data_IF_738766382432
#
_entry.id   IF_738766382432
#
_cell.length_a   1.000
_cell.length_b   1.000
_cell.length_c   1.000
_cell.angle_alpha   90.00
_cell.angle_beta   90.00
_cell.angle_gamma   90.00
#
_symmetry.space_group_name_H-M   'P 1'
#
loop_
_entity.id
_entity.type
_entity.pdbx_description
1 polymer ?
#
# COMPACT_ATOMS: atom_id res chain seq x y z
N UNK A 1 -12.77 1.02 -12.62
CA UNK A 1 -11.78 0.17 -13.62
C UNK A 1 -10.54 0.90 -13.27
N UNK A 2 -9.05 0.05 -13.85
CA UNK A 2 -7.94 0.49 -13.21
C UNK A 2 -6.98 0.27 -14.70
N UNK A 3 -5.83 0.74 -14.67
CA UNK A 3 -5.13 0.67 -15.34
C UNK A 3 -3.82 -0.44 -15.07
N UNK A 4 -2.97 -0.91 -15.60
CA UNK A 4 -1.28 -1.38 -14.97
C UNK A 4 -0.15 -0.33 -14.79
N UNK A 5 0.16 -0.46 -13.89
CA UNK A 5 1.60 0.12 -13.28
C UNK A 5 2.65 -0.85 -14.43
N UNK A 6 2.75 -1.87 -15.05
CA UNK A 6 3.99 -2.24 -15.71
C UNK A 6 3.46 -2.93 -16.67
N UNK A 7 4.16 -3.10 -17.75
CA UNK A 7 3.73 -3.50 -19.31
C UNK A 7 3.47 -5.00 -18.86
N UNK A 8 4.77 -5.84 -18.43
CA UNK A 8 4.39 -7.23 -17.51
C UNK A 8 2.72 -7.42 -17.10
N UNK A 9 2.24 -6.58 -16.76
CA UNK A 9 0.68 -6.87 -16.65
C UNK A 9 -0.53 -6.59 -17.24
N UNK A 10 0.03 -6.06 -18.73
CA UNK A 10 -0.47 -5.77 -20.09
C UNK A 10 -1.58 -7.43 -20.34
N UNK A 11 -0.44 -8.04 -20.52
CA UNK A 11 -0.68 -9.32 -21.27
C UNK A 11 -1.52 -10.24 -20.35
N UNK A 12 -1.78 -10.00 -18.81
CA UNK A 12 -2.64 -10.57 -17.74
C UNK A 12 -3.86 -9.87 -17.66
N UNK A 13 -3.77 -8.58 -17.86
CA UNK A 13 -4.88 -7.59 -18.04
C UNK A 13 -5.81 -8.19 -19.14
N UNK A 14 -5.49 -8.57 -20.36
CA UNK A 14 -5.98 -8.50 -21.41
C UNK A 14 -6.81 -10.25 -21.68
N UNK A 15 -5.95 -11.00 -20.97
CA UNK A 15 -6.59 -12.60 -20.92
C UNK A 15 -7.46 -12.04 -19.91
N UNK A 16 -7.58 -12.02 -19.16
CA UNK A 16 -8.94 -11.23 -17.99
C UNK A 16 -10.19 -10.57 -18.78
N UNK A 17 -9.52 -9.86 -19.04
CA UNK A 17 -10.94 -8.91 -20.13
C UNK A 17 -11.48 -10.20 -21.42
N UNK A 18 -10.72 -10.89 -22.15
CA UNK A 18 -11.05 -11.49 -23.08
C UNK A 18 -11.37 -12.98 -22.56
N UNK A 19 -10.74 -13.73 -21.94
CA UNK A 19 -11.15 -15.00 -21.34
C UNK A 19 -12.31 -15.50 -20.30
N UNK A 20 -13.71 -16.18 -20.55
CA UNK A 20 -14.14 -16.18 -19.62
C UNK A 20 -13.94 -17.68 -18.52
N UNK A 21 -12.76 -17.96 -19.25
CA UNK A 21 -12.26 -19.16 -18.40
C UNK A 21 -11.88 -18.81 -17.16
N UNK A 22 -11.02 -17.17 -17.51
CA UNK A 22 -10.22 -17.03 -16.19
C UNK A 22 -11.24 -16.31 -15.21
N UNK A 23 -10.32 -17.10 -14.12
CA UNK A 23 -11.09 -16.34 -13.10
C UNK A 23 -11.24 -15.19 -12.64
N UNK A 24 -12.62 -14.09 -12.70
CA UNK A 24 -12.75 -13.17 -12.13
C UNK A 24 -12.29 -12.82 -10.80
N UNK A 25 -11.47 -11.55 -10.77
CA UNK A 25 -11.51 -11.06 -9.26
C UNK A 25 -11.72 -10.62 -8.40
N UNK A 26 -12.24 -10.72 -6.98
CA UNK A 26 -13.19 -10.09 -6.45
C UNK A 26 -12.12 -9.27 -5.92
N UNK A 27 -12.86 -7.63 -5.03
CA UNK A 27 -12.05 -6.97 -4.42
C UNK A 27 -11.41 -7.35 -3.40
N UNK A 28 -11.39 -8.09 -2.45
CA UNK A 28 -10.50 -9.03 -2.13
C UNK A 28 -9.41 -10.01 -2.42
N UNK A 29 -9.81 -10.74 -4.01
CA UNK A 29 -8.18 -10.97 -4.84
C UNK A 29 -7.69 -9.83 -4.94
N UNK A 30 -8.42 -9.07 -5.23
CA UNK A 30 -7.23 -7.69 -5.95
C UNK A 30 -6.57 -7.03 -4.83
N UNK A 31 -6.93 -7.24 -3.92
CA UNK A 31 -6.28 -6.48 -2.53
C UNK A 31 -5.32 -7.22 -2.16
N UNK A 32 -5.63 -8.89 -2.10
CA UNK A 32 -4.45 -9.95 -1.77
C UNK A 32 -3.50 -9.80 -2.50
N UNK A 33 -3.32 -9.66 -4.02
CA UNK A 33 -2.65 -9.41 -4.84
C UNK A 33 -1.86 -8.22 -5.02
N UNK A 34 -2.73 -6.81 -4.26
CA UNK A 34 -1.91 -5.74 -4.36
C UNK A 34 -0.86 -5.58 -3.30
N UNK A 35 -1.10 -6.81 -2.09
CA UNK A 35 -0.21 -6.71 -0.89
C UNK A 35 0.88 -7.35 -1.38
N UNK A 36 0.48 -8.63 -1.75
CA UNK A 36 1.36 -9.59 -2.53
C UNK A 36 2.58 -9.39 -3.93
N UNK A 37 2.32 -7.94 -4.14
CA UNK A 37 2.71 -7.08 -5.50
C UNK A 37 2.53 -7.80 -6.48
N UNK A 38 1.71 -8.68 -6.72
CA UNK A 38 1.28 -9.30 -8.04
C UNK A 38 0.42 -9.09 -8.90
N UNK A 39 -0.36 -7.72 -8.48
CA UNK A 39 -1.29 -6.65 -9.17
C UNK A 39 -0.87 -4.95 -8.67
N UNK A 40 -0.59 -4.65 -9.49
CA UNK A 40 -0.19 -3.10 -9.00
C UNK A 40 -1.35 -1.65 -9.45
N UNK A 41 -2.09 -1.78 -9.27
CA UNK A 41 -2.61 -0.65 -10.04
C UNK A 41 -1.91 0.54 -10.12
N UNK A 42 -2.33 1.36 -11.13
CA UNK A 42 -1.38 2.89 -11.28
C UNK A 42 -2.79 3.43 -10.93
N UNK A 43 -2.09 4.30 -10.02
CA UNK A 43 -2.78 5.26 -9.02
C UNK A 43 -3.70 6.80 -10.11
N UNK A 44 -2.78 6.93 -11.01
CA UNK A 44 -2.89 7.89 -12.25
C UNK A 44 -4.30 7.77 -13.28
N UNK A 45 -4.41 6.10 -13.31
CA UNK A 45 -5.27 5.49 -14.21
C UNK A 45 -6.26 4.58 -13.75
N UNK A 46 -7.08 5.25 -12.53
CA UNK A 46 -7.81 4.78 -11.67
C UNK A 46 -9.03 5.44 -12.38
N UNK A 47 -10.39 4.89 -12.89
CA UNK A 47 -11.94 5.48 -13.13
C UNK A 47 -12.64 4.99 -12.00
N UNK A 48 -13.24 5.84 -11.57
CA UNK A 48 -14.85 5.27 -10.33
C UNK A 48 -15.78 6.36 -10.85
N UNK A 49 -17.21 5.64 -10.80
CA UNK A 49 -18.50 6.96 -11.01
C UNK A 49 -18.51 7.54 -9.86
N UNK A 50 -19.09 9.07 -10.05
CA UNK A 50 -19.49 9.63 -8.91
C UNK A 50 -20.36 8.64 -7.93
N UNK A 51 -21.57 8.34 -8.93
CA UNK A 51 -22.43 7.37 -8.31
C UNK A 51 -22.20 5.97 -7.50
N UNK A 52 -21.00 5.49 -8.14
CA UNK A 52 -20.74 4.88 -6.91
C UNK A 52 -20.29 5.02 -5.86
N UNK A 53 -19.28 6.45 -5.53
CA UNK A 53 -18.78 6.95 -4.19
C UNK A 53 -19.62 7.54 -3.27
N UNK A 54 -20.71 7.80 -3.96
CA UNK A 54 -21.81 8.35 -3.25
C UNK A 54 -22.88 7.24 -2.46
N UNK A 55 -23.00 6.15 -3.55
CA UNK A 55 -24.11 5.01 -2.98
C UNK A 55 -23.28 4.16 -2.17
N UNK A 56 -22.14 4.15 -2.11
CA UNK A 56 -20.89 3.14 -0.86
C UNK A 56 -20.35 4.06 0.24
N UNK A 57 -21.00 5.58 0.22
CA UNK A 57 -20.68 6.67 0.95
C UNK A 57 -19.12 6.67 1.38
N UNK A 58 -18.40 6.34 0.35
CA UNK A 58 -16.94 6.86 0.36
C UNK A 58 -16.32 8.05 -0.23
N UNK A 59 -16.11 8.78 0.83
CA UNK A 59 -15.60 10.56 0.99
C UNK A 59 -13.73 10.18 0.52
N UNK A 60 -13.36 11.19 -0.20
CA UNK A 60 -11.61 11.22 0.13
C UNK A 60 -11.67 12.31 0.59
N UNK A 61 -10.50 12.23 1.14
CA UNK A 61 -10.21 13.69 1.93
C UNK A 61 -9.40 14.10 1.41
N UNK A 62 -8.94 15.54 0.64
CA UNK A 62 -8.62 16.28 0.34
C UNK A 62 -7.14 17.04 0.58
N UNK A 63 -7.64 17.04 2.13
CA UNK A 63 -6.41 17.82 3.39
C UNK A 63 -5.38 16.98 3.82
N UNK A 64 -5.79 15.82 3.12
CA UNK A 64 -4.56 14.66 4.12
C UNK A 64 -2.96 14.44 2.69
N UNK A 65 -2.15 14.58 3.14
CA UNK A 65 -0.82 14.76 3.05
C UNK A 65 -0.05 13.85 2.29
N UNK A 66 -0.33 12.77 3.31
CA UNK A 66 0.01 11.37 2.77
C UNK A 66 -0.67 10.19 2.40
N UNK A 67 -0.96 10.07 1.11
CA UNK A 67 -0.95 8.46 0.87
C UNK A 67 -2.95 8.22 1.36
N UNK A 68 -3.34 8.95 1.61
CA UNK A 68 -5.07 8.69 1.98
C UNK A 68 -5.74 8.22 0.24
N UNK A 69 -4.89 8.34 -0.91
CA UNK A 69 -5.21 7.89 -1.95
C UNK A 69 -5.03 5.72 -1.84
N UNK A 70 -4.16 5.55 -1.53
CA UNK A 70 -4.29 3.84 -0.94
C UNK A 70 -5.44 3.02 -0.03
N UNK A 71 -5.59 4.10 0.70
CA UNK A 71 -6.61 3.29 1.66
C UNK A 71 -8.34 3.98 0.52
N UNK A 72 -8.49 5.07 0.05
CA UNK A 72 -9.36 5.10 -0.70
C UNK A 72 -9.65 3.98 -2.14
N UNK A 73 -8.35 3.93 -2.63
CA UNK A 73 -8.23 2.73 -3.67
C UNK A 73 -8.82 1.53 -2.76
N UNK A 74 -8.64 0.78 -1.63
CA UNK A 74 -8.85 -0.09 -1.04
C UNK A 74 -10.33 -0.53 -0.85
N UNK A 75 -10.60 0.95 0.23
CA UNK A 75 -12.32 0.77 0.04
C UNK A 75 -13.19 1.02 -1.46
N UNK A 76 -12.83 1.27 -2.24
CA UNK A 76 -13.04 1.37 -3.67
C UNK A 76 -13.11 -0.10 -4.08
N UNK A 77 -12.26 -0.45 -4.13
CA UNK A 77 -12.32 -2.12 -4.65
C UNK A 77 -12.76 -2.76 -3.63
N UNK A 78 -12.67 -2.81 -2.01
CA UNK A 78 -13.79 -3.70 -1.79
C UNK A 78 -15.39 -3.46 -1.84
N UNK A 79 -15.54 -2.95 -2.15
CA UNK A 79 -16.90 -1.90 -2.19
C UNK A 79 -17.50 -2.32 -3.66
N UNK A 80 -16.60 -2.69 -4.75
CA UNK A 80 -16.62 -2.88 -5.66
C UNK A 80 -17.46 -4.36 -6.32
N UNK A 81 -18.72 -4.16 -7.00
CA UNK A 81 -19.36 -5.58 -7.50
C UNK A 81 -18.72 -5.55 -8.17
N UNK A 82 -17.56 -4.74 -9.36
CA UNK A 82 -17.58 -5.22 -10.86
C UNK A 82 -16.18 -4.18 -10.91
N UNK A 83 -15.33 -4.88 -10.83
CA UNK A 83 -14.06 -4.50 -11.23
C UNK A 83 -13.19 -4.88 -12.32
N UNK A 84 -12.79 -3.99 -13.43
CA UNK A 84 -12.14 -4.14 -14.11
C UNK A 84 -10.64 -3.58 -14.44
N UNK A 85 -10.10 -4.86 -14.60
CA UNK A 85 -8.06 -4.13 -15.17
C UNK A 85 -8.18 -3.88 -16.38
N UNK A 86 -7.80 -2.47 -16.92
CA UNK A 86 -7.96 -2.43 -18.68
C UNK A 86 -5.88 -2.37 -18.72
N UNK A 87 -5.38 -3.41 -19.74
CA UNK A 87 -4.16 -3.26 -20.34
C UNK A 87 -3.85 -2.12 -21.30
N UNK A 88 -3.91 -0.87 -20.23
CA UNK A 88 -3.12 0.16 -20.36
C UNK A 88 -2.13 0.47 -19.43
N UNK A 89 -1.11 1.10 -19.90
CA UNK A 89 -0.12 1.75 -18.77
C UNK A 89 0.17 3.23 -19.24
N UNK A 90 0.13 3.82 -18.28
CA UNK A 90 -0.08 5.48 -18.68
C UNK A 90 1.27 5.84 -19.03
N UNK A 91 1.46 7.05 -20.12
CA UNK A 91 2.70 7.22 -20.48
C UNK A 91 2.35 8.58 -19.50
N UNK A 92 4.16 8.35 -18.14
CA UNK A 92 4.46 9.60 -18.03
C UNK A 92 5.41 10.01 -18.82
N UNK A 93 4.66 11.24 -19.72
CA UNK A 93 5.91 12.00 -20.51
C UNK A 93 6.73 12.55 -20.00
N UNK A 94 7.54 12.76 -18.74
CA UNK A 94 8.47 13.14 -17.90
C UNK A 94 8.49 12.57 -16.59
N UNK A 95 9.17 11.41 -16.37
CA UNK A 95 9.84 11.02 -14.98
C UNK A 95 10.57 11.92 -14.53
N UNK A 96 10.85 12.84 -14.64
CA UNK A 96 11.90 13.99 -13.89
C UNK A 96 11.22 15.30 -13.09
N UNK A 97 9.92 15.12 -14.02
CA UNK A 97 9.05 16.66 -13.66
C UNK A 97 8.18 16.60 -12.46
N UNK A 98 7.76 15.31 -12.05
CA UNK A 98 6.62 14.96 -11.19
C UNK A 98 7.54 14.70 -9.78
N UNK A 99 9.21 13.77 -9.68
CA UNK A 99 9.52 13.90 -8.79
C UNK A 99 10.46 14.70 -8.07
N UNK A 100 10.96 15.74 -8.65
CA UNK A 100 11.35 17.23 -8.68
C UNK A 100 10.88 18.12 -7.27
N UNK A 101 9.21 18.09 -7.66
CA UNK A 101 8.47 18.60 -6.34
C UNK A 101 8.42 18.03 -5.28
N UNK A 102 8.24 16.94 -5.13
CA UNK A 102 8.06 15.92 -3.32
C UNK A 102 9.52 16.55 -2.46
N UNK A 103 10.11 17.57 -2.29
CA UNK A 103 10.40 18.79 -1.13
C UNK A 103 9.52 19.11 -0.90
N UNK A 104 8.73 17.84 0.08
CA UNK A 104 8.23 17.78 1.24
C UNK A 104 8.28 19.05 2.52
N UNK A 105 7.69 19.92 2.09
CA UNK A 105 7.82 20.98 3.13
C UNK A 105 7.09 20.97 4.51
N UNK A 106 6.95 19.87 4.96
CA UNK A 106 6.65 19.64 5.71
C UNK A 106 7.70 19.50 6.82
N UNK A 107 7.29 20.56 7.90
CA UNK A 107 8.31 20.54 8.99
C UNK A 107 8.41 19.56 9.87
N UNK A 108 7.35 18.35 9.79
CA UNK A 108 8.04 17.06 10.97
C UNK A 108 8.84 16.19 9.37
N UNK A 109 9.91 15.63 9.99
CA UNK A 109 10.27 14.75 9.35
C UNK A 109 9.97 13.13 9.64
N UNK A 110 8.83 13.41 10.69
CA UNK A 110 8.07 11.80 10.87
C UNK A 110 6.85 11.38 10.22
N UNK A 111 6.36 12.78 9.71
CA UNK A 111 4.81 12.73 8.96
C UNK A 111 4.91 11.71 7.90
N UNK A 112 5.81 11.05 7.30
CA UNK A 112 5.38 9.57 6.46
C UNK A 112 4.91 8.45 7.07
N UNK A 113 5.07 8.67 8.70
CA UNK A 113 4.28 7.61 9.51
C UNK A 113 3.13 7.47 9.67
N UNK A 114 2.23 8.90 9.30
CA UNK A 114 0.59 8.69 9.06
C UNK A 114 0.36 7.92 8.05
N UNK A 115 1.04 7.53 6.94
CA UNK A 115 0.38 6.17 5.91
C UNK A 115 -0.21 5.46 7.10
N UNK A 116 1.27 4.99 7.56
CA UNK A 116 0.98 3.36 8.83
C UNK A 116 -0.83 4.35 9.20
N UNK A 117 -1.02 5.01 9.82
CA UNK A 117 -2.59 5.23 10.74
C UNK A 117 -3.59 4.78 9.64
N UNK A 118 -3.12 5.21 8.40
CA UNK A 118 -3.99 5.03 6.98
C UNK A 118 -4.51 3.52 7.31
N UNK A 119 -2.95 2.66 6.83
CA UNK A 119 -3.63 1.50 7.24
C UNK A 119 -4.21 0.35 7.80
N UNK A 120 -4.09 1.59 9.30
CA UNK A 120 -5.01 0.57 10.66
C UNK A 120 -6.20 0.98 10.50
N UNK A 121 -6.30 2.43 9.77
CA UNK A 121 -7.70 2.22 9.90
C UNK A 121 -8.60 1.28 8.74
N UNK A 122 -7.64 1.28 7.80
CA UNK A 122 -8.21 0.41 7.17
C UNK A 122 -8.60 -1.17 7.11
N UNK A 123 -7.61 -1.27 8.21
CA UNK A 123 -7.48 -2.62 8.73
C UNK A 123 -8.84 -2.52 9.83
N UNK A 124 -9.11 -2.06 10.71
CA UNK A 124 -10.14 -1.81 11.49
C UNK A 124 -11.33 -1.74 10.40
N UNK A 125 -11.08 -0.98 9.43
CA UNK A 125 -12.49 -1.40 8.11
C UNK A 125 -12.96 -2.52 8.04
N UNK A 126 -11.63 -3.59 7.68
CA UNK A 126 -11.58 -4.81 6.79
C UNK A 126 -11.74 -5.71 8.04
N UNK A 127 -11.24 -5.75 9.35
CA UNK A 127 -11.49 -6.71 10.54
C UNK A 127 -13.65 -6.73 10.68
N UNK A 128 -13.84 -5.06 10.62
CA UNK A 128 -15.58 -5.29 11.14
C UNK A 128 -16.09 -5.96 10.10
N UNK A 129 -15.65 -5.33 8.79
CA UNK A 129 -16.59 -5.69 7.32
C UNK A 129 -16.65 -6.92 6.53
N UNK A 130 -14.96 -7.28 6.74
CA UNK A 130 -14.91 -8.62 6.48
C UNK A 130 -14.01 -9.65 6.96
N UNK A 131 -14.51 -10.01 8.25
CA UNK A 131 -14.15 -10.38 9.35
C UNK A 131 -13.67 -12.09 8.62
N UNK A 132 -14.32 -12.98 7.64
CA UNK A 132 -14.25 -13.87 7.21
C UNK A 132 -13.25 -14.18 6.60
N UNK A 133 -12.28 -13.22 5.57
CA UNK A 133 -11.11 -13.01 5.03
C UNK A 133 -10.10 -12.81 5.79
N UNK A 134 -9.82 -14.37 6.32
CA UNK A 134 -8.68 -13.89 7.45
C UNK A 134 -7.48 -13.68 6.48
N UNK A 135 -7.30 -14.43 5.63
CA UNK A 135 -6.07 -14.31 4.84
C UNK A 135 -5.55 -12.64 4.85
N UNK A 136 -6.87 -11.96 3.98
CA UNK A 136 -6.37 -11.04 3.77
C UNK A 136 -6.09 -9.59 5.19
N UNK A 137 -6.78 -10.22 6.01
CA UNK A 137 -6.04 -9.62 7.53
C UNK A 137 -4.70 -9.84 7.91
N UNK A 138 -4.59 -11.34 7.87
CA UNK A 138 -3.64 -11.69 7.87
C UNK A 138 -2.32 -11.05 7.21
N UNK A 139 -2.37 -10.82 6.00
CA UNK A 139 -1.35 -10.30 4.84
C UNK A 139 -1.29 -8.44 4.99
N UNK A 140 -2.46 -7.81 5.89
CA UNK A 140 -2.34 -6.47 6.58
C UNK A 140 -1.87 -6.40 7.38
N UNK A 141 -1.58 -7.66 8.36
CA UNK A 141 -0.92 -7.52 9.94
C UNK A 141 0.72 -7.51 9.48
N UNK A 142 0.89 -9.12 8.81
CA UNK A 142 2.38 -9.37 8.67
C UNK A 142 2.89 -9.26 7.24
N UNK A 143 2.51 -8.36 6.59
CA UNK A 143 2.95 -7.99 5.13
C UNK A 143 2.85 -6.43 4.91
N UNK A 144 1.71 -5.77 4.88
CA UNK A 144 1.16 -4.21 4.27
C UNK A 144 1.45 -3.44 5.36
N UNK A 145 1.41 -3.70 6.32
CA UNK A 145 1.91 -2.67 7.50
C UNK A 145 3.31 -2.31 7.77
N UNK A 146 4.08 -3.83 8.48
CA UNK A 146 5.31 -3.90 8.40
C UNK A 146 6.00 -3.28 6.89
N UNK A 147 5.82 -4.10 6.09
CA UNK A 147 6.39 -3.21 4.70
C UNK A 147 6.44 -1.96 4.91
N UNK A 148 5.22 -1.22 4.71
CA UNK A 148 5.27 0.31 4.81
C UNK A 148 6.36 0.86 6.15
N UNK A 149 5.97 0.05 6.98
CA UNK A 149 6.87 0.58 8.49
C UNK A 149 7.93 0.62 7.93
N UNK A 150 8.87 -0.25 7.38
CA UNK A 150 10.26 -0.45 6.76
C UNK A 150 10.50 0.30 5.41
N UNK A 151 9.84 0.61 4.38
CA UNK A 151 9.69 1.74 3.42
C UNK A 151 10.13 3.30 3.97
N UNK A 152 9.14 3.30 5.07
CA UNK A 152 9.22 4.86 6.16
C UNK A 152 10.67 4.63 6.41
N UNK A 153 11.45 4.03 7.44
CA UNK A 153 12.46 3.61 7.89
C UNK A 153 13.49 3.93 6.84
N UNK A 154 13.57 2.77 5.50
CA UNK A 154 14.08 3.21 4.91
C UNK A 154 14.97 4.81 4.25
N UNK A 155 13.21 5.53 3.87
CA UNK A 155 12.98 6.52 3.17
C UNK A 155 14.05 7.59 4.61
N UNK A 156 13.58 7.64 5.97
CA UNK A 156 14.34 8.31 6.51
C UNK A 156 16.01 8.14 6.95
N UNK A 157 15.62 6.75 6.69
CA UNK A 157 17.60 6.30 7.12
C UNK A 157 18.22 7.09 5.56
N UNK A 158 17.83 7.43 4.27
CA UNK A 158 18.23 7.81 3.25
C UNK A 158 18.34 9.50 3.19
N UNK A 159 17.15 10.00 4.27
CA UNK A 159 17.45 11.76 4.27
C UNK A 159 18.55 11.36 5.95
N UNK A 160 19.35 10.60 5.65
CA UNK A 160 20.44 10.84 7.14
C UNK A 160 19.76 11.08 8.48
N UNK A 161 18.57 10.57 8.53
CA UNK A 161 17.86 10.94 10.21
C UNK A 161 18.60 9.45 10.72
N UNK A 162 18.94 10.10 11.95
CA UNK A 162 19.88 8.68 12.99
C UNK A 162 18.17 7.77 13.37
N UNK A 163 19.72 6.52 12.88
CA UNK A 163 18.49 4.91 13.82
C UNK A 163 17.87 5.27 14.88
N UNK A 164 18.98 6.14 15.95
CA UNK A 164 18.10 6.26 17.67
C UNK A 164 17.12 6.86 17.31
N UNK A 165 17.31 8.07 17.02
CA UNK A 165 15.73 8.74 16.46
C UNK A 165 14.80 8.00 15.71
N UNK A 166 14.52 7.55 15.02
CA UNK A 166 13.21 6.73 14.32
C UNK A 166 13.22 5.77 15.32
N UNK A 167 14.16 4.87 16.32
CA UNK A 167 13.34 4.03 17.03
C UNK A 167 12.88 4.49 18.35
N UNK A 168 13.15 6.02 18.65
CA UNK A 168 12.87 6.49 19.83
C UNK A 168 11.04 7.10 19.33
N UNK A 169 10.79 7.32 17.86
CA UNK A 169 9.80 7.64 17.34
C UNK A 169 8.66 6.69 17.43
N UNK A 170 9.20 5.54 16.75
CA UNK A 170 8.40 4.39 16.81
C UNK A 170 8.25 3.52 18.04
N UNK A 171 9.03 3.74 19.00
CA UNK A 171 8.74 2.99 20.18
C UNK A 171 7.43 4.26 20.85
N UNK A 172 7.71 5.69 20.96
CA UNK A 172 6.33 6.47 21.11
C UNK A 172 5.36 6.43 21.18
N UNK A 173 4.98 5.96 19.43
CA UNK A 173 4.09 5.71 18.97
C UNK A 173 3.41 4.40 18.45
N UNK A 174 3.93 3.71 19.17
CA UNK A 174 3.85 1.96 19.14
C UNK A 174 3.92 0.98 17.94
N UNK A 175 4.85 1.81 16.64
CA UNK A 175 5.08 1.37 15.20
C UNK A 175 6.12 -0.01 15.20
N UNK A 176 6.97 -0.15 16.90
CA UNK A 176 7.54 -1.62 17.11
C UNK A 176 6.67 -2.28 17.02
N UNK A 177 5.64 -2.08 17.45
CA UNK A 177 4.76 -3.41 17.83
C UNK A 177 4.10 -3.77 16.66
N UNK A 178 3.82 -2.68 16.02
CA UNK A 178 2.98 -3.40 14.52
C UNK A 178 4.15 -4.20 13.24
N UNK A 179 5.28 -4.52 13.73
CA UNK A 179 6.38 -5.53 13.03
C UNK A 179 6.13 -6.97 13.23
N UNK A 180 5.04 -7.14 13.02
CA UNK A 180 4.75 -8.26 13.22
C UNK A 180 5.02 -9.28 12.21
N UNK A 181 6.06 -10.47 12.71
CA UNK A 181 6.52 -11.31 11.82
C UNK A 181 5.45 -12.55 11.74
N UNK A 182 5.19 -13.36 10.48
CA UNK A 182 4.42 -14.60 10.13
C UNK A 182 3.96 -15.41 9.30
N UNK A 183 3.19 -16.52 8.83
CA UNK A 183 3.61 -16.85 7.84
C UNK A 183 3.40 -15.95 6.52
N UNK A 184 2.42 -15.37 6.33
CA UNK A 184 2.77 -14.04 5.23
C UNK A 184 3.75 -13.38 5.06
N UNK A 185 4.75 -13.57 6.06
CA UNK A 185 5.65 -12.34 5.63
C UNK A 185 6.82 -12.82 4.96
N UNK A 186 7.22 -12.25 3.61
CA UNK A 186 8.14 -12.66 2.91
C UNK A 186 9.92 -12.18 3.83
N UNK A 187 10.19 -13.56 3.20
CA UNK A 187 11.58 -13.55 3.44
C UNK A 187 12.31 -12.20 3.46
N UNK A 188 12.50 -11.64 2.03
CA UNK A 188 12.77 -10.19 2.17
C UNK A 188 12.53 -9.55 3.79
N UNK A 189 11.23 -8.80 3.78
CA UNK A 189 11.00 -8.11 4.69
C UNK A 189 11.37 -8.98 6.27
N UNK A 190 11.12 -10.50 6.52
CA UNK A 190 11.63 -10.84 8.13
C UNK A 190 13.03 -10.45 7.83
N UNK A 191 14.20 -10.21 6.98
CA UNK A 191 15.60 -10.04 7.28
C UNK A 191 15.58 -8.64 7.11
N UNK A 192 14.83 -7.45 6.69
CA UNK A 192 14.72 -5.83 7.04
C UNK A 192 14.30 -5.81 8.56
N UNK A 193 12.90 -7.20 8.82
CA UNK A 193 12.29 -6.20 10.41
C UNK A 193 13.35 -6.86 11.49
N UNK A 194 13.84 -8.27 11.35
CA UNK A 194 15.09 -8.80 12.25
C UNK A 194 16.32 -7.89 12.00
N UNK A 195 16.85 -7.49 11.13
CA UNK A 195 18.17 -6.48 11.35
C UNK A 195 17.36 -5.64 12.33
N UNK A 196 16.84 -4.45 11.33
CA UNK A 196 15.95 -3.23 12.25
C UNK A 196 16.14 -3.46 13.66
N UNK A 197 15.43 -4.19 14.22
CA UNK A 197 15.50 -5.01 15.78
C UNK A 197 16.48 -5.35 16.32
N UNK A 198 17.32 -5.90 16.22
CA UNK A 198 18.30 -6.56 16.49
C UNK A 198 19.90 -5.67 16.58
N UNK A 199 20.13 -5.51 15.19
CA UNK A 199 21.08 -5.13 14.52
C UNK A 199 20.64 -3.82 13.75
N UNK A 200 20.25 -2.63 14.49
CA UNK A 200 19.73 -1.60 13.82
C UNK A 200 21.33 -0.59 12.82
N UNK A 201 22.07 -0.94 13.77
CA UNK A 201 23.69 0.07 13.36
C UNK A 201 23.60 -0.46 11.50
N UNK A 202 23.57 -2.04 11.34
CA UNK A 202 23.87 -2.91 9.93
C UNK A 202 22.37 -2.64 9.02
N UNK A 203 21.59 -2.18 9.49
CA UNK A 203 20.10 -2.31 8.41
C UNK A 203 20.88 -1.52 7.05
N UNK A 204 21.79 -0.54 6.69
CA UNK A 204 21.64 0.18 5.66
C UNK A 204 22.15 -1.11 4.43
N UNK A 205 22.61 -1.94 5.35
CA UNK A 205 23.38 -3.45 4.08
C UNK A 205 22.22 -4.32 3.96
N UNK A 206 21.38 -3.95 4.21
CA UNK A 206 20.07 -4.87 3.76
C UNK A 206 19.00 -4.52 3.20
#
# INVERSE_FOLDING_TARGET
>A
MFGCKRQEQLKFADLRSTSSVIKQLTGVDYIECMITHSIIPDAGAVVISNRFLQNHKIWFNENSIYRYGEDFVYKCFLAANHLAQVAVVMQVDDEKSVLLNQNHTSQDIFAPFEEVECLLRTLVFLQKQYNHHEKMIKLFIQQKVPETIMQIVEGLLKQKVKSRAIRSYMHKKGYDRLLIIGPYTPHTLKVKITTWRYFPKFYRFV
#
